data_IF_564237286648
#
_entry.id   IF_564237286648
#
_cell.length_a   1.000
_cell.length_b   1.000
_cell.length_c   1.000
_cell.angle_alpha   90.00
_cell.angle_beta   90.00
_cell.angle_gamma   90.00
#
_symmetry.space_group_name_H-M   'P 1'
#
loop_
_entity.id
_entity.type
_entity.pdbx_description
1 polymer ?
#
# COMPACT_ATOMS: atom_id res chain seq x y z
N UNK A 1 10.97 52.87 23.05
CA UNK A 1 10.42 51.17 22.81
C UNK A 1 11.17 50.36 21.43
N UNK A 2 11.91 49.55 22.01
CA UNK A 2 11.68 48.42 23.21
C UNK A 2 11.03 47.15 21.76
N UNK A 3 11.23 46.39 20.95
CA UNK A 3 11.15 45.55 20.35
C UNK A 3 12.08 44.32 19.44
N UNK A 4 13.58 43.77 20.47
CA UNK A 4 13.56 42.69 19.46
C UNK A 4 12.94 41.52 19.68
N UNK A 5 12.27 41.43 18.57
CA UNK A 5 12.00 39.52 18.46
C UNK A 5 12.91 38.89 18.20
N UNK A 6 13.24 38.51 19.17
CA UNK A 6 13.54 36.99 19.44
C UNK A 6 13.07 35.59 19.46
N UNK A 7 13.02 35.30 18.18
CA UNK A 7 11.86 34.17 17.77
C UNK A 7 13.21 32.90 18.09
N UNK A 8 12.23 32.26 19.45
CA UNK A 8 13.19 31.26 19.75
C UNK A 8 13.05 30.29 19.21
N UNK A 9 14.26 29.25 19.47
CA UNK A 9 14.70 27.95 19.20
C UNK A 9 13.72 27.15 18.69
N UNK A 10 13.71 26.81 17.54
CA UNK A 10 12.87 25.77 17.07
C UNK A 10 13.85 24.38 17.37
N UNK A 11 13.62 23.63 18.42
CA UNK A 11 14.00 22.77 19.15
C UNK A 11 13.01 21.39 17.93
N UNK A 12 13.31 21.68 16.73
CA UNK A 12 12.82 20.42 15.89
C UNK A 12 13.44 19.45 16.27
N UNK A 13 12.61 18.24 16.87
CA UNK A 13 13.53 16.95 16.75
C UNK A 13 14.08 16.82 15.35
N UNK A 14 15.21 16.65 14.80
CA UNK A 14 15.83 17.13 13.43
C UNK A 14 16.05 15.00 13.62
N UNK A 15 15.04 14.21 13.66
CA UNK A 15 14.42 12.72 13.08
C UNK A 15 15.25 12.73 11.97
N UNK A 16 15.87 11.78 11.51
CA UNK A 16 16.52 11.96 10.28
C UNK A 16 14.93 11.40 9.74
N UNK A 17 14.54 12.16 8.16
CA UNK A 17 14.05 11.86 7.45
C UNK A 17 13.87 10.21 7.11
N UNK A 18 12.70 9.80 7.15
CA UNK A 18 12.09 8.54 7.16
C UNK A 18 13.05 7.72 5.74
N UNK A 19 13.51 6.64 5.96
CA UNK A 19 14.62 6.45 4.45
C UNK A 19 13.85 5.70 3.45
N UNK A 20 14.15 6.28 2.60
CA UNK A 20 13.63 5.58 0.63
C UNK A 20 13.83 4.77 0.84
N UNK A 21 13.05 3.89 0.55
CA UNK A 21 12.53 2.21 -0.21
C UNK A 21 13.89 1.95 -1.11
N UNK A 22 15.06 1.16 -0.43
CA UNK A 22 16.03 0.61 -1.35
C UNK A 22 15.08 0.16 -3.03
N UNK A 23 16.08 0.81 -3.78
CA UNK A 23 15.99 0.17 -5.27
C UNK A 23 15.56 -1.05 -5.59
N UNK A 24 15.76 -2.41 -5.50
CA UNK A 24 15.35 -3.77 -5.20
C UNK A 24 13.98 -3.56 -4.91
N UNK A 25 13.80 -3.23 -3.39
CA UNK A 25 12.05 -3.14 -3.16
C UNK A 25 11.48 -2.52 -3.66
N UNK A 26 11.19 -0.84 -4.65
CA UNK A 26 10.91 0.12 -4.98
C UNK A 26 10.62 -1.12 -6.24
N UNK A 27 11.24 -1.80 -7.33
CA UNK A 27 11.02 -2.32 -8.66
C UNK A 27 9.73 -3.09 -7.80
N UNK A 28 10.09 -4.17 -6.69
CA UNK A 28 9.33 -5.11 -6.51
C UNK A 28 7.88 -4.25 -5.74
N UNK A 29 7.82 -2.97 -5.41
CA UNK A 29 6.31 -2.68 -5.10
C UNK A 29 5.96 -1.75 -6.63
N UNK A 30 6.78 -1.39 -7.38
CA UNK A 30 6.11 -1.17 -8.59
C UNK A 30 5.48 -1.75 -9.25
N UNK A 31 5.95 -3.13 -9.26
CA UNK A 31 5.88 -4.46 -10.50
C UNK A 31 4.12 -5.27 -9.73
N UNK A 32 4.30 -4.58 -8.21
CA UNK A 32 2.92 -5.39 -6.98
C UNK A 32 1.95 -4.31 -7.44
N UNK A 33 2.51 -3.27 -7.71
CA UNK A 33 0.95 -2.07 -8.22
C UNK A 33 0.67 -2.07 -9.48
N UNK A 34 1.51 -1.79 -10.47
CA UNK A 34 1.16 -2.63 -11.88
C UNK A 34 0.49 -3.89 -11.94
N UNK A 35 0.43 -5.00 -11.34
CA UNK A 35 -0.19 -5.85 -11.29
C UNK A 35 -1.62 -5.43 -10.66
N UNK A 36 -1.96 -4.76 -9.42
CA UNK A 36 -3.28 -4.46 -8.86
C UNK A 36 -3.95 -3.70 -9.64
N UNK A 37 -3.25 -3.01 -10.52
CA UNK A 37 -4.00 -2.10 -11.23
C UNK A 37 -4.47 -2.97 -12.80
N UNK A 38 -3.89 -3.78 -13.15
CA UNK A 38 -3.74 -4.31 -14.40
C UNK A 38 -5.48 -5.25 -13.82
N UNK A 39 -4.97 -5.98 -13.01
CA UNK A 39 -6.30 -7.06 -12.11
C UNK A 39 -7.53 -5.90 -11.97
N UNK A 40 -7.53 -4.55 -11.64
CA UNK A 40 -8.54 -4.11 -11.30
C UNK A 40 -8.96 -3.79 -12.97
N UNK A 41 -8.51 -2.96 -13.82
CA UNK A 41 -8.45 -2.69 -15.30
C UNK A 41 -9.67 -4.06 -16.14
N UNK A 42 -8.83 -5.07 -15.75
CA UNK A 42 -9.63 -6.56 -16.05
C UNK A 42 -11.20 -6.81 -15.76
N UNK A 43 -10.46 -6.59 -14.15
CA UNK A 43 -12.29 -6.46 -13.06
C UNK A 43 -13.33 -5.69 -13.79
N UNK A 44 -12.98 -4.19 -14.18
CA UNK A 44 -13.69 -3.43 -14.82
C UNK A 44 -14.66 -3.32 -16.05
N UNK A 45 -13.47 -4.15 -16.75
CA UNK A 45 -13.45 -4.16 -18.53
C UNK A 45 -14.77 -5.68 -18.15
N UNK A 46 -14.69 -6.54 -17.53
CA UNK A 46 -15.70 -7.48 -17.45
C UNK A 46 -16.80 -6.80 -16.94
N UNK A 47 -16.87 -6.15 -16.09
CA UNK A 47 -17.94 -5.34 -15.47
C UNK A 47 -19.06 -4.69 -16.27
N UNK A 48 -18.35 -3.93 -17.46
CA UNK A 48 -18.64 -2.83 -18.20
C UNK A 48 -19.51 -3.70 -19.52
N UNK A 49 -18.60 -4.79 -19.97
CA UNK A 49 -19.57 -5.51 -20.97
C UNK A 49 -19.79 -7.03 -20.51
N UNK A 50 -19.78 -6.92 -19.82
CA UNK A 50 -20.11 -8.74 -19.52
C UNK A 50 -21.33 -8.73 -18.67
N UNK A 51 -22.66 -9.38 -19.07
CA UNK A 51 -24.38 -9.44 -17.78
C UNK A 51 -23.54 -10.38 -16.93
N UNK A 52 -23.05 -11.36 -17.13
CA UNK A 52 -22.23 -11.94 -15.81
C UNK A 52 -20.84 -12.19 -16.45
N UNK A 53 -20.56 -11.88 -15.30
CA UNK A 53 -18.51 -11.76 -15.48
C UNK A 53 -18.07 -13.14 -15.01
N UNK A 54 -17.68 -13.47 -16.00
CA UNK A 54 -17.00 -14.64 -15.74
C UNK A 54 -15.12 -14.82 -15.93
N UNK A 55 -14.93 -15.23 -14.57
CA UNK A 55 -13.06 -14.80 -14.27
C UNK A 55 -12.68 -14.06 -13.61
N UNK A 56 -13.72 -13.74 -12.68
CA UNK A 56 -13.43 -12.66 -10.86
C UNK A 56 -12.67 -13.55 -10.59
N UNK A 57 -12.80 -14.72 -10.07
CA UNK A 57 -12.00 -15.38 -8.99
C UNK A 57 -10.84 -15.78 -9.58
N UNK A 58 -10.51 -16.04 -11.46
CA UNK A 58 -8.62 -15.64 -11.37
C UNK A 58 -8.07 -14.27 -10.94
N UNK A 59 -8.90 -13.43 -11.59
CA UNK A 59 -8.86 -12.10 -11.06
C UNK A 59 -8.09 -12.19 -9.91
N UNK A 60 -9.03 -12.65 -9.28
CA UNK A 60 -8.98 -12.63 -7.59
C UNK A 60 -7.04 -13.29 -6.92
N UNK A 61 -7.16 -14.32 -7.37
CA UNK A 61 -6.18 -15.28 -7.56
C UNK A 61 -4.84 -14.66 -8.01
N UNK A 62 -5.01 -13.48 -9.09
CA UNK A 62 -3.78 -12.72 -9.94
C UNK A 62 -3.45 -11.74 -8.74
N UNK A 63 -4.78 -11.22 -8.20
CA UNK A 63 -4.35 -9.67 -7.68
C UNK A 63 -3.67 -10.35 -6.25
N UNK A 64 -4.22 -11.71 -5.21
CA UNK A 64 -4.13 -11.88 -4.40
C UNK A 64 -2.47 -12.44 -4.30
N UNK A 65 -1.44 -12.66 -5.31
CA UNK A 65 0.14 -13.23 -5.20
C UNK A 65 0.47 -11.67 -5.41
N UNK A 66 0.31 -10.66 -6.45
CA UNK A 66 0.72 -9.15 -6.02
C UNK A 66 0.74 -8.54 -4.78
N UNK A 67 -0.69 -8.79 -4.26
CA UNK A 67 -0.36 -8.63 -2.74
C UNK A 67 0.39 -8.76 -2.32
N UNK A 68 0.27 -10.21 -2.37
CA UNK A 68 1.54 -10.50 -1.35
C UNK A 68 2.75 -10.33 -1.61
N UNK A 69 3.46 -10.02 -2.51
CA UNK A 69 4.83 -8.96 -3.00
C UNK A 69 4.70 -7.95 -2.21
N UNK A 70 3.53 -6.96 -2.17
CA UNK A 70 4.04 -6.27 -1.96
C UNK A 70 3.79 -6.04 -0.18
N UNK A 71 3.04 -7.40 0.43
CA UNK A 71 3.16 -7.75 1.89
C UNK A 71 4.73 -7.66 1.76
N UNK A 72 5.36 -8.69 1.36
CA UNK A 72 6.74 -8.67 1.69
C UNK A 72 7.30 -7.50 1.89
N UNK A 73 6.96 -6.44 1.31
CA UNK A 73 8.54 -5.17 1.30
C UNK A 73 7.75 -4.83 2.83
N UNK A 74 6.38 -4.32 2.78
CA UNK A 74 5.82 -3.48 3.81
C UNK A 74 6.39 -4.36 5.08
N UNK A 75 6.40 -5.51 5.25
CA UNK A 75 7.02 -6.43 6.53
C UNK A 75 8.03 -6.13 7.19
N UNK A 76 8.87 -5.64 5.82
CA UNK A 76 10.57 -5.21 5.98
C UNK A 76 10.39 -3.64 6.80
N UNK A 77 9.78 -2.88 6.46
CA UNK A 77 9.64 -1.30 7.21
C UNK A 77 8.98 -0.56 6.26
N UNK A 78 7.66 -0.51 7.27
CA UNK A 78 6.21 0.11 6.77
C UNK A 78 6.42 1.43 6.64
N UNK A 79 7.25 2.43 7.18
CA UNK A 79 7.84 3.40 7.28
C UNK A 79 8.13 3.91 6.05
N UNK A 80 9.07 3.35 5.38
CA UNK A 80 9.86 3.24 4.28
C UNK A 80 8.95 4.53 3.15
N UNK A 81 9.97 5.73 2.33
CA UNK A 81 9.10 5.83 1.55
C UNK A 81 9.00 5.44 0.11
N UNK A 82 7.81 5.16 -0.92
CA UNK A 82 8.24 5.33 -2.31
C UNK A 82 7.14 6.18 -3.03
N UNK A 83 8.10 6.83 -4.07
CA UNK A 83 7.51 7.90 -4.88
C UNK A 83 6.26 8.79 -3.63
N UNK A 84 7.37 9.32 -2.77
CA UNK A 84 6.73 10.36 -1.83
C UNK A 84 5.69 10.12 -0.90
N UNK A 85 5.22 8.59 -0.56
CA UNK A 85 4.32 8.05 0.05
C UNK A 85 5.14 7.03 1.06
N UNK A 86 4.80 6.89 2.25
CA UNK A 86 5.11 5.93 2.80
C UNK A 86 4.21 4.23 2.82
N UNK A 87 4.69 3.07 2.90
CA UNK A 87 4.54 2.02 2.40
C UNK A 87 3.48 1.29 3.17
N UNK A 88 3.14 2.19 4.23
CA UNK A 88 1.80 2.25 5.01
C UNK A 88 0.80 3.22 4.40
N UNK A 89 0.51 3.90 3.74
CA UNK A 89 -0.01 4.70 3.24
C UNK A 89 -0.27 4.08 1.44
N UNK A 90 0.65 3.34 1.02
CA UNK A 90 1.07 3.18 -0.07
C UNK A 90 -0.29 1.31 -0.07
N UNK A 91 0.14 0.59 1.08
CA UNK A 91 -0.99 -0.46 1.45
C UNK A 91 -2.14 -0.05 1.67
N UNK A 92 -2.29 0.99 2.68
CA UNK A 92 -3.71 1.78 2.90
C UNK A 92 -4.60 2.19 1.38
N UNK A 93 -4.17 2.60 1.02
CA UNK A 93 -4.27 2.80 -0.67
C UNK A 93 -5.03 1.68 -1.74
N UNK A 94 -3.48 0.69 -1.68
CA UNK A 94 -4.26 -0.45 -2.51
C UNK A 94 -5.28 -1.41 -1.81
N UNK A 95 -5.57 -1.32 -0.88
CA UNK A 95 -6.86 -1.78 -0.34
C UNK A 95 -7.64 -1.53 -0.71
N UNK A 96 -8.21 -0.31 -0.25
CA UNK A 96 -8.71 0.89 -0.99
C UNK A 96 -9.35 0.37 -2.95
N UNK A 97 -8.62 0.62 -3.62
CA UNK A 97 -8.83 0.46 -4.97
C UNK A 97 -8.77 -1.09 -4.59
N UNK A 98 -8.28 -2.31 -4.43
CA UNK A 98 -9.03 -3.34 -4.54
C UNK A 98 -10.32 -3.60 -4.51
N UNK A 99 -10.73 -3.21 -2.83
CA UNK A 99 -12.29 -2.94 -2.71
C UNK A 99 -12.77 -2.44 -3.64
N UNK A 100 -12.84 -1.09 -4.13
CA UNK A 100 -13.48 -0.30 -5.32
C UNK A 100 -13.48 -1.14 -6.68
N UNK A 101 -12.44 -2.27 -7.11
CA UNK A 101 -12.70 -2.70 -8.49
C UNK A 101 -13.34 -4.13 -8.15
N UNK A 102 -13.93 -4.20 -6.79
CA UNK A 102 -14.47 -5.56 -6.67
C UNK A 102 -13.58 -6.64 -6.38
N UNK A 103 -12.10 -6.84 -5.67
CA UNK A 103 -11.49 -7.97 -5.66
C UNK A 103 -11.53 -7.90 -4.17
N UNK A 104 -12.58 -8.60 -3.24
CA UNK A 104 -12.25 -8.40 -2.13
C UNK A 104 -11.29 -9.01 -1.52
N UNK A 105 -11.25 -10.58 -1.65
CA UNK A 105 -10.51 -11.59 -0.98
C UNK A 105 -8.86 -11.15 -1.39
N UNK A 106 -8.35 -10.32 -2.08
CA UNK A 106 -7.20 -9.67 -2.11
C UNK A 106 -7.34 -8.75 -1.28
N UNK A 107 -8.33 -7.82 -1.44
CA UNK A 107 -7.58 -6.96 0.03
C UNK A 107 -7.83 -7.03 1.36
N UNK A 108 -8.77 -8.27 1.74
CA UNK A 108 -8.53 -9.04 2.88
C UNK A 108 -7.12 -10.08 3.19
N UNK A 109 -6.86 -10.03 1.67
CA UNK A 109 -5.17 -11.16 2.31
C UNK A 109 -4.21 -9.95 2.41
N UNK A 110 -4.29 -9.01 1.88
CA UNK A 110 -3.34 -7.70 2.41
C UNK A 110 -3.49 -7.08 3.62
N UNK A 111 -4.78 -6.68 3.77
CA UNK A 111 -5.27 -6.72 5.06
C UNK A 111 -4.02 -7.32 6.09
N UNK A 112 -4.72 -8.59 6.41
CA UNK A 112 -4.46 -9.55 6.98
C UNK A 112 -2.89 -9.63 7.33
N UNK A 113 -2.24 -9.73 6.01
CA UNK A 113 -0.41 -9.62 6.02
C UNK A 113 0.18 -8.36 6.74
N UNK A 114 -0.70 -7.14 6.58
CA UNK A 114 -0.23 -6.16 6.65
C UNK A 114 -0.19 -6.02 8.48
N UNK A 115 -0.86 -6.77 8.95
CA UNK A 115 -1.68 -6.00 10.24
C UNK A 115 -0.63 -6.63 11.48
N UNK A 116 -0.24 -5.15 12.19
CA UNK A 116 0.41 -5.86 13.15
C UNK A 116 0.29 -6.85 14.38
N UNK A 117 1.13 -7.87 14.80
CA UNK A 117 1.36 -8.80 15.20
C UNK A 117 0.13 -9.11 16.44
N UNK A 118 -0.43 -9.41 17.09
CA UNK A 118 -2.00 -9.26 18.02
C UNK A 118 -0.31 -9.72 19.19
N UNK A 119 -0.49 -8.85 19.96
CA UNK A 119 -0.06 -9.26 21.24
C UNK A 119 -0.68 -9.47 22.81
N UNK A 120 -1.08 -11.03 22.73
CA UNK A 120 -1.79 -11.61 23.30
C UNK A 120 -0.85 -11.08 25.19
N UNK A 121 -2.35 -10.13 25.55
CA UNK A 121 -1.91 -10.15 27.04
C UNK A 121 -2.51 -11.33 27.57
N UNK A 122 -1.11 -11.79 28.29
CA UNK A 122 -1.43 -13.07 29.54
C UNK A 122 -2.33 -12.65 30.47
#
# INVERSE_FOLDING_TARGET
MAGALALGAALGACGAPPPQVPVAEANRVASALAGIAAACGESYQQHAFSARPAGLARLEVAARSRVEELARVYVQNPDWIYQGETLRQVVALSVSYLRQCRLPQAATALVTRTAPPRVSAG
#
